data_IF_294880883361
#
_entry.id   IF_294880883361
#
_cell.length_a   1.000
_cell.length_b   1.000
_cell.length_c   1.000
_cell.angle_alpha   90.00
_cell.angle_beta   90.00
_cell.angle_gamma   90.00
#
_symmetry.space_group_name_H-M   'P 1'
#
loop_
_entity.id
_entity.type
_entity.pdbx_description
1 polymer ?
#
# COMPACT_ATOMS: atom_id res chain seq x y z
N UNK A 1 29.31 50.09 44.40
CA UNK A 1 29.45 51.10 46.00
C UNK A 1 29.33 50.31 46.96
N UNK A 2 28.51 49.56 47.44
CA UNK A 2 28.08 48.55 48.39
C UNK A 2 29.51 47.87 49.16
N UNK A 3 30.13 47.03 48.11
CA UNK A 3 31.25 46.62 48.24
C UNK A 3 32.28 47.46 48.57
N UNK A 4 32.58 48.48 47.80
CA UNK A 4 33.53 49.06 48.18
C UNK A 4 33.71 49.95 49.56
N UNK A 5 32.71 50.15 49.95
CA UNK A 5 32.28 50.92 51.46
C UNK A 5 32.09 49.97 52.64
N UNK A 6 32.08 48.29 52.07
CA UNK A 6 31.88 47.09 53.39
C UNK A 6 33.52 47.35 53.64
N UNK A 7 34.45 47.32 52.39
CA UNK A 7 36.34 47.06 52.40
C UNK A 7 36.62 48.24 53.48
N UNK A 8 35.69 49.65 52.85
CA UNK A 8 36.10 50.59 54.05
C UNK A 8 35.97 50.96 55.18
N UNK A 9 35.19 49.89 56.17
CA UNK A 9 34.78 49.81 57.11
C UNK A 9 35.58 48.92 57.79
N UNK A 10 36.39 47.94 57.01
CA UNK A 10 37.42 47.40 57.66
C UNK A 10 38.92 48.24 57.88
N UNK A 11 38.89 49.62 57.68
CA UNK A 11 40.26 50.67 58.09
C UNK A 11 41.41 49.92 56.20
N UNK A 12 40.68 49.70 54.96
CA UNK A 12 41.79 49.75 54.12
C UNK A 12 41.60 51.00 53.31
N UNK A 13 42.60 51.52 52.39
CA UNK A 13 42.96 52.83 51.70
C UNK A 13 41.60 52.44 50.80
N UNK A 14 41.69 53.95 50.07
CA UNK A 14 40.38 54.06 48.77
C UNK A 14 40.58 53.47 47.47
N UNK A 15 41.80 52.87 47.46
CA UNK A 15 42.52 52.74 46.06
C UNK A 15 42.50 50.82 46.46
N UNK A 16 43.06 50.30 48.07
CA UNK A 16 42.70 48.85 47.69
C UNK A 16 40.67 48.50 47.93
N UNK A 17 40.26 49.24 48.75
CA UNK A 17 38.61 49.04 48.74
C UNK A 17 38.45 48.79 47.25
N UNK A 18 38.97 49.63 46.30
CA UNK A 18 38.27 49.96 44.54
C UNK A 18 38.91 48.44 44.00
N UNK A 19 40.24 48.53 44.02
CA UNK A 19 40.70 47.00 43.72
C UNK A 19 40.19 46.02 44.04
N UNK A 20 39.69 45.70 45.59
CA UNK A 20 38.66 44.42 45.92
C UNK A 20 37.50 44.56 45.46
N UNK A 21 36.59 45.29 45.36
CA UNK A 21 35.55 45.85 44.54
C UNK A 21 35.52 44.90 43.18
N UNK A 22 36.81 45.88 42.73
CA UNK A 22 36.40 45.35 41.41
C UNK A 22 37.17 43.52 40.81
N UNK A 23 37.96 43.52 41.58
CA UNK A 23 38.17 41.92 42.00
C UNK A 23 37.31 40.80 42.46
N UNK A 24 36.07 40.94 42.90
CA UNK A 24 35.29 40.28 43.51
C UNK A 24 33.85 40.67 42.71
N UNK A 25 34.04 41.22 41.78
CA UNK A 25 33.17 42.27 40.50
C UNK A 25 33.22 41.27 39.50
N UNK A 26 34.88 40.65 38.89
CA UNK A 26 35.04 40.43 37.76
C UNK A 26 34.98 38.93 38.24
N UNK A 27 35.15 38.15 39.35
CA UNK A 27 34.94 36.94 39.80
C UNK A 27 33.63 36.61 39.62
N UNK A 28 32.49 37.30 39.92
CA UNK A 28 30.95 36.85 39.95
C UNK A 28 30.31 37.51 38.53
N UNK A 29 30.77 38.40 38.17
CA UNK A 29 30.46 38.31 36.33
C UNK A 29 31.15 37.10 36.05
N UNK A 30 32.65 36.54 35.99
CA UNK A 30 32.91 35.21 35.26
C UNK A 30 32.12 34.28 35.24
N UNK A 31 31.61 33.80 36.82
CA UNK A 31 30.79 32.44 37.42
C UNK A 31 29.00 32.99 36.51
N UNK A 32 28.70 34.39 36.44
CA UNK A 32 27.57 34.27 35.99
C UNK A 32 27.75 34.21 34.22
N UNK A 33 28.92 34.76 33.74
CA UNK A 33 29.14 34.40 32.03
C UNK A 33 29.16 33.04 32.11
N UNK A 34 30.03 32.12 32.59
CA UNK A 34 29.98 30.48 32.54
C UNK A 34 28.95 29.89 32.70
N UNK A 35 28.17 30.28 33.70
CA UNK A 35 26.00 29.82 33.92
C UNK A 35 25.62 30.38 32.83
N UNK A 36 25.56 31.63 32.12
CA UNK A 36 24.97 31.79 30.74
C UNK A 36 25.17 30.67 29.62
N UNK A 37 27.14 30.66 29.56
CA UNK A 37 27.50 29.75 28.62
C UNK A 37 26.71 28.25 28.70
N UNK A 38 26.83 27.71 30.04
CA UNK A 38 26.56 26.46 30.03
C UNK A 38 24.81 26.13 29.45
N UNK A 39 24.17 27.24 30.24
CA UNK A 39 22.66 27.15 29.55
C UNK A 39 22.69 27.38 28.33
N UNK A 40 23.19 28.23 27.90
CA UNK A 40 23.19 28.18 26.30
C UNK A 40 23.42 27.22 25.92
N UNK A 41 24.62 26.60 25.83
CA UNK A 41 25.07 25.42 25.57
C UNK A 41 24.37 23.77 25.33
N UNK A 42 23.48 23.95 26.56
CA UNK A 42 22.62 22.98 26.72
C UNK A 42 21.04 23.30 26.44
N UNK A 43 20.55 24.52 26.36
CA UNK A 43 19.73 24.97 25.28
C UNK A 43 19.48 24.79 23.82
N UNK A 44 20.91 25.23 23.09
CA UNK A 44 20.84 24.66 21.89
C UNK A 44 21.34 23.65 21.53
N UNK A 45 22.01 22.28 22.30
CA UNK A 45 21.94 21.13 22.13
C UNK A 45 20.86 20.22 21.97
N UNK A 46 20.07 20.76 22.86
CA UNK A 46 18.21 20.11 23.52
C UNK A 46 17.47 20.40 21.81
N UNK A 47 17.79 21.63 21.63
CA UNK A 47 17.28 22.42 20.32
C UNK A 47 17.17 21.48 18.91
N UNK A 48 18.40 21.45 19.00
CA UNK A 48 19.22 21.10 17.76
C UNK A 48 18.69 19.79 18.11
N UNK A 49 18.68 18.50 19.17
CA UNK A 49 18.10 17.18 19.43
C UNK A 49 16.84 17.03 18.71
N UNK A 50 15.99 17.93 19.59
CA UNK A 50 14.65 18.14 19.41
C UNK A 50 14.04 18.12 17.28
N UNK A 51 14.98 19.23 16.54
CA UNK A 51 14.83 18.98 15.60
C UNK A 51 15.26 17.92 14.45
N UNK A 52 16.45 17.25 15.32
CA UNK A 52 16.72 15.98 14.38
C UNK A 52 15.47 14.92 14.68
N UNK A 53 15.14 14.61 16.08
CA UNK A 53 14.40 13.79 16.13
C UNK A 53 12.69 14.07 15.49
N UNK A 54 12.39 15.38 15.55
CA UNK A 54 11.27 15.59 14.47
C UNK A 54 11.50 14.93 12.80
N UNK A 55 12.62 15.90 12.69
CA UNK A 55 13.00 15.25 11.29
C UNK A 55 13.01 13.74 10.86
N UNK A 56 13.21 13.02 12.03
CA UNK A 56 13.49 11.41 11.61
C UNK A 56 12.21 11.19 11.64
N UNK A 57 11.28 11.74 12.64
CA UNK A 57 9.78 10.85 12.61
C UNK A 57 9.16 11.82 11.34
N UNK A 58 9.21 13.13 10.87
CA UNK A 58 8.56 13.30 9.96
C UNK A 58 8.80 11.89 8.46
N UNK A 59 10.35 12.10 8.12
CA UNK A 59 10.67 11.23 6.88
C UNK A 59 9.59 9.21 7.41
N UNK A 60 10.18 9.45 8.43
CA UNK A 60 9.22 7.78 8.88
C UNK A 60 7.95 8.09 8.47
N UNK A 61 7.17 8.88 8.53
CA UNK A 61 5.56 9.12 9.17
C UNK A 61 5.49 9.20 6.99
N UNK A 62 6.36 9.80 6.26
CA UNK A 62 6.41 9.85 5.02
C UNK A 62 6.82 8.30 4.25
N UNK A 63 7.53 7.91 4.61
CA UNK A 63 7.91 6.71 4.32
C UNK A 63 6.72 5.54 4.47
N UNK A 64 6.39 5.47 6.01
CA UNK A 64 4.99 4.66 6.01
C UNK A 64 3.93 4.75 5.64
N UNK A 65 3.44 6.04 4.85
CA UNK A 65 2.47 6.89 4.16
C UNK A 65 2.69 6.13 2.75
N UNK A 66 3.70 6.23 2.39
CA UNK A 66 4.19 5.40 1.29
C UNK A 66 3.71 4.02 0.84
N UNK A 67 4.29 3.40 2.04
CA UNK A 67 4.14 2.25 1.94
C UNK A 67 2.34 1.70 2.12
N UNK A 68 1.87 2.26 3.01
CA UNK A 68 0.28 2.05 3.20
C UNK A 68 -0.06 2.81 1.58
N UNK A 69 0.29 3.51 0.91
CA UNK A 69 -0.49 3.66 0.07
C UNK A 69 -0.27 2.85 -1.17
N UNK A 70 1.04 2.16 -1.47
CA UNK A 70 1.48 1.41 -2.04
C UNK A 70 0.45 -0.28 -1.65
N UNK A 71 0.54 -0.28 -0.63
CA UNK A 71 -0.47 -1.77 -0.19
C UNK A 71 -1.06 -1.55 -0.43
N UNK A 72 -2.59 -0.45 -0.39
CA UNK A 72 -3.72 -0.49 -0.78
C UNK A 72 -3.96 -0.50 -2.17
N UNK A 73 -3.09 0.09 -2.76
CA UNK A 73 -3.23 -0.12 -4.41
C UNK A 73 -2.75 -1.38 -4.87
N UNK A 74 -2.19 -2.00 -4.59
CA UNK A 74 -2.03 -3.33 -4.73
C UNK A 74 -3.11 -4.45 -4.43
N UNK A 75 -3.55 -4.06 -3.32
CA UNK A 75 -5.10 -4.44 -2.94
C UNK A 75 -5.86 -4.55 -3.85
N UNK A 76 -6.34 -3.43 -4.24
CA UNK A 76 -7.31 -2.75 -5.22
C UNK A 76 -7.06 -3.51 -6.84
N UNK A 77 -5.87 -3.41 -7.11
CA UNK A 77 -5.45 -4.16 -8.42
C UNK A 77 -5.31 -5.29 -8.45
N UNK A 78 -5.40 -6.11 -7.31
CA UNK A 78 -5.46 -7.65 -7.24
C UNK A 78 -6.94 -7.66 -7.32
N UNK A 79 -7.93 -6.80 -6.76
CA UNK A 79 -9.56 -7.08 -6.42
C UNK A 79 -10.30 -7.06 -7.53
N UNK A 80 -9.32 -5.89 -8.50
CA UNK A 80 -10.34 -5.41 -9.85
C UNK A 80 -9.71 -6.24 -10.50
N UNK A 81 -8.96 -6.99 -10.51
CA UNK A 81 -8.42 -8.28 -11.87
C UNK A 81 -9.29 -9.32 -11.49
N UNK A 82 -9.46 -9.63 -10.31
CA UNK A 82 -10.06 -11.27 -9.69
C UNK A 82 -11.75 -11.08 -10.04
N UNK A 83 -11.92 -9.27 -9.95
CA UNK A 83 -13.37 -9.37 -10.52
C UNK A 83 -13.91 -9.57 -11.81
N UNK A 84 -12.48 -8.74 -12.60
CA UNK A 84 -12.56 -8.53 -14.34
C UNK A 84 -12.59 -9.87 -14.88
N UNK A 85 -11.74 -11.16 -14.26
CA UNK A 85 -12.07 -12.65 -14.61
C UNK A 85 -13.25 -13.05 -14.49
N UNK A 86 -13.78 -12.84 -13.23
CA UNK A 86 -15.13 -13.09 -12.75
C UNK A 86 -15.81 -12.92 -13.69
N UNK A 87 -16.11 -11.51 -13.76
CA UNK A 87 -17.07 -10.89 -15.07
C UNK A 87 -16.71 -11.62 -16.55
N UNK A 88 -15.78 -11.92 -16.91
CA UNK A 88 -15.34 -12.45 -18.43
C UNK A 88 -15.86 -13.92 -18.34
N UNK A 89 -15.62 -14.75 -16.81
CA UNK A 89 -16.28 -15.83 -16.90
C UNK A 89 -17.71 -16.07 -17.11
N UNK A 90 -18.31 -15.08 -16.22
CA UNK A 90 -19.76 -15.19 -16.35
C UNK A 90 -20.06 -14.49 -17.71
N UNK A 91 -20.07 -13.72 -18.41
CA UNK A 91 -20.39 -12.97 -19.76
C UNK A 91 -19.96 -14.24 -20.91
N UNK A 92 -19.14 -15.26 -20.82
CA UNK A 92 -18.36 -15.55 -21.53
C UNK A 92 -18.65 -17.49 -21.25
N UNK A 93 -19.14 -17.92 -19.91
CA UNK A 93 -18.87 -19.27 -19.77
C UNK A 93 -20.08 -19.56 -18.88
N UNK A 94 -20.56 -20.71 -18.96
CA UNK A 94 -21.60 -21.06 -18.55
C UNK A 94 -21.28 -21.80 -17.16
N UNK A 95 -21.98 -21.28 -16.07
CA UNK A 95 -21.17 -21.81 -14.34
C UNK A 95 -21.00 -23.30 -13.66
N UNK A 96 -22.57 -23.88 -14.71
CA UNK A 96 -23.09 -25.72 -15.00
C UNK A 96 -21.88 -26.06 -15.34
N UNK A 97 -21.56 -25.81 -16.44
CA UNK A 97 -20.80 -26.73 -17.63
C UNK A 97 -19.41 -26.47 -17.63
N UNK A 98 -18.95 -24.96 -17.12
CA UNK A 98 -17.58 -24.11 -17.38
C UNK A 98 -17.54 -24.62 -19.17
N UNK A 99 -18.56 -24.75 -19.90
CA UNK A 99 -18.28 -24.52 -21.71
C UNK A 99 -18.44 -22.87 -21.92
N UNK A 100 -18.41 -22.68 -22.86
CA UNK A 100 -18.45 -21.08 -23.41
C UNK A 100 -20.52 -21.15 -22.97
N UNK A 101 -20.62 -20.11 -23.37
CA UNK A 101 -22.43 -19.68 -22.88
C UNK A 101 -22.52 -19.57 -24.49
N UNK A 102 -23.75 -19.24 -25.26
CA UNK A 102 -24.18 -18.37 -26.10
C UNK A 102 -23.07 -17.48 -26.56
N UNK A 103 -23.03 -16.12 -25.63
CA UNK A 103 -22.28 -15.32 -26.09
C UNK A 103 -20.59 -15.32 -26.16
N UNK A 104 -20.42 -16.68 -25.84
CA UNK A 104 -19.00 -17.17 -25.86
C UNK A 104 -19.21 -17.33 -27.04
N UNK A 105 -20.19 -18.58 -27.78
CA UNK A 105 -19.65 -19.00 -28.89
C UNK A 105 -19.98 -17.81 -29.57
N UNK A 106 -20.90 -17.28 -29.98
CA UNK A 106 -21.14 -16.09 -31.04
C UNK A 106 -19.63 -15.62 -31.13
N UNK A 107 -18.78 -15.14 -30.51
CA UNK A 107 -17.79 -14.21 -30.07
C UNK A 107 -16.29 -15.40 -30.62
N UNK A 108 -16.31 -16.49 -30.48
CA UNK A 108 -15.60 -17.50 -31.03
C UNK A 108 -15.87 -17.02 -32.32
N UNK A 109 -17.27 -17.85 -33.43
CA UNK A 109 -17.33 -17.69 -34.34
C UNK A 109 -16.78 -16.12 -34.73
N UNK A 110 -17.40 -15.50 -34.80
CA UNK A 110 -16.74 -14.27 -35.17
C UNK A 110 -15.26 -14.04 -35.20
N UNK A 111 -14.87 -14.55 -34.07
CA UNK A 111 -12.93 -14.46 -34.56
C UNK A 111 -12.73 -14.96 -35.56
N UNK A 112 -13.32 -16.75 -35.52
CA UNK A 112 -12.81 -17.66 -36.53
C UNK A 112 -13.61 -16.82 -37.76
N UNK A 113 -14.28 -16.72 -38.01
CA UNK A 113 -14.68 -15.69 -39.66
C UNK A 113 -13.59 -14.90 -39.99
N UNK A 114 -13.29 -14.18 -38.56
CA UNK A 114 -12.50 -12.56 -39.09
C UNK A 114 -11.13 -13.22 -39.77
N UNK A 115 -10.33 -14.28 -38.98
CA UNK A 115 -9.18 -14.91 -38.90
C UNK A 115 -9.66 -15.54 -40.31
N UNK A 116 -10.06 -16.41 -41.12
CA UNK A 116 -10.42 -17.23 -41.99
C UNK A 116 -10.33 -16.37 -43.06
N UNK A 117 -11.17 -15.05 -43.31
CA UNK A 117 -11.54 -14.06 -44.11
C UNK A 117 -10.02 -13.61 -44.96
N UNK A 118 -9.02 -13.37 -43.50
CA UNK A 118 -7.96 -13.15 -44.35
C UNK A 118 -6.80 -14.16 -44.73
N UNK A 119 -7.25 -15.33 -44.34
CA UNK A 119 -6.57 -16.53 -45.10
C UNK A 119 -6.86 -17.74 -45.65
N UNK A 120 -8.18 -16.94 -46.52
CA UNK A 120 -8.86 -17.97 -47.04
C UNK A 120 -9.17 -19.60 -46.38
N UNK A 121 -9.29 -19.56 -45.03
CA UNK A 121 -9.47 -20.74 -44.42
C UNK A 121 -11.01 -20.81 -44.66
N UNK A 122 -11.32 -22.45 -44.09
CA UNK A 122 -12.66 -23.18 -43.78
C UNK A 122 -12.98 -23.41 -43.04
N UNK A 123 -14.12 -23.21 -42.30
CA UNK A 123 -14.70 -23.12 -40.63
C UNK A 123 -15.77 -24.51 -41.14
N UNK A 124 -16.31 -24.94 -40.29
CA UNK A 124 -17.62 -25.82 -39.88
C UNK A 124 -18.51 -25.77 -38.21
N UNK A 125 -19.54 -25.56 -38.31
CA UNK A 125 -20.14 -25.61 -36.78
C UNK A 125 -20.83 -26.80 -36.81
N UNK A 126 -20.55 -27.39 -35.86
CA UNK A 126 -21.30 -28.66 -35.24
C UNK A 126 -22.19 -28.35 -33.93
N UNK A 127 -23.67 -29.06 -34.10
CA UNK A 127 -24.47 -28.49 -32.78
C UNK A 127 -25.05 -29.91 -32.11
N UNK A 128 -25.39 -30.07 -31.16
CA UNK A 128 -25.12 -31.43 -30.56
C UNK A 128 -26.46 -31.13 -29.78
N UNK A 129 -27.13 -32.03 -29.48
CA UNK A 129 -28.49 -32.13 -28.52
C UNK A 129 -28.56 -33.48 -28.03
N UNK A 130 -29.13 -33.35 -26.83
CA UNK A 130 -29.20 -34.25 -25.71
C UNK A 130 -30.71 -34.52 -25.85
N UNK A 131 -30.87 -36.21 -26.63
CA UNK A 131 -32.15 -36.86 -26.96
C UNK A 131 -32.85 -36.71 -25.57
N UNK A 132 -33.97 -36.71 -25.00
CA UNK A 132 -35.02 -36.75 -24.77
C UNK A 132 -34.21 -36.44 -22.67
N UNK A 133 -33.60 -35.26 -22.64
CA UNK A 133 -32.92 -35.38 -21.55
C UNK A 133 -34.17 -34.65 -20.62
N UNK A 134 -35.10 -34.00 -21.09
CA UNK A 134 -36.59 -33.57 -20.29
C UNK A 134 -36.80 -34.89 -19.15
N UNK A 135 -36.95 -36.08 -19.78
CA UNK A 135 -37.06 -37.66 -18.86
C UNK A 135 -36.34 -37.86 -17.80
N UNK A 136 -34.96 -37.35 -17.92
CA UNK A 136 -33.91 -37.32 -16.82
C UNK A 136 -34.18 -36.67 -15.70
N UNK A 137 -34.62 -35.34 -16.34
CA UNK A 137 -35.47 -34.37 -15.32
C UNK A 137 -36.42 -34.39 -14.60
N UNK A 138 -37.60 -35.19 -15.20
CA UNK A 138 -38.61 -35.31 -14.42
C UNK A 138 -38.56 -36.89 -13.87
N UNK A 139 -37.59 -38.14 -13.84
CA UNK A 139 -37.18 -39.36 -13.35
C UNK A 139 -35.93 -38.88 -11.80
N UNK A 140 -35.35 -37.91 -12.05
CA UNK A 140 -34.22 -37.81 -11.31
C UNK A 140 -34.38 -36.42 -10.47
N UNK A 141 -34.68 -35.60 -11.29
CA UNK A 141 -35.05 -34.53 -10.63
C UNK A 141 -33.94 -33.54 -11.41
N UNK A 142 -34.36 -31.84 -10.67
CA UNK A 142 -33.11 -31.08 -11.51
C UNK A 142 -31.55 -31.34 -11.35
N UNK A 143 -31.87 -31.25 -9.87
CA UNK A 143 -30.45 -31.45 -9.40
C UNK A 143 -29.68 -32.81 -9.86
N UNK A 144 -29.74 -33.68 -9.64
CA UNK A 144 -29.54 -34.87 -10.29
C UNK A 144 -29.21 -34.96 -11.67
N UNK A 145 -29.78 -34.13 -12.69
CA UNK A 145 -29.75 -33.77 -14.24
C UNK A 145 -28.75 -32.51 -14.31
N UNK A 146 -28.57 -32.03 -13.66
CA UNK A 146 -27.45 -30.77 -13.51
C UNK A 146 -26.24 -31.46 -13.15
N UNK A 147 -25.98 -32.08 -12.49
CA UNK A 147 -24.61 -33.22 -12.37
C UNK A 147 -24.64 -33.94 -13.57
N UNK A 148 -25.17 -34.72 -13.95
CA UNK A 148 -25.13 -35.59 -14.82
C UNK A 148 -24.83 -34.51 -16.58
N UNK A 149 -25.60 -33.01 -16.48
CA UNK A 149 -24.87 -32.55 -17.64
C UNK A 149 -23.80 -32.08 -17.18
N UNK A 150 -23.19 -31.60 -16.18
CA UNK A 150 -21.47 -31.28 -16.29
C UNK A 150 -20.39 -31.99 -16.22
N UNK A 151 -21.19 -33.84 -15.76
CA UNK A 151 -20.31 -34.63 -16.10
C UNK A 151 -20.11 -34.99 -17.08
N UNK A 152 -20.95 -34.81 -18.24
CA UNK A 152 -20.98 -35.04 -19.73
C UNK A 152 -19.98 -33.40 -20.31
N UNK A 153 -20.25 -32.61 -19.88
CA UNK A 153 -19.15 -30.99 -20.43
C UNK A 153 -17.96 -31.60 -20.04
N UNK A 154 -17.71 -32.30 -18.65
CA UNK A 154 -16.18 -32.73 -18.75
C UNK A 154 -15.74 -34.00 -19.51
N UNK A 155 -16.09 -34.36 -19.44
CA UNK A 155 -15.33 -35.60 -20.11
C UNK A 155 -15.12 -35.55 -21.73
N UNK A 156 -15.56 -34.11 -22.69
CA UNK A 156 -15.53 -33.67 -23.90
C UNK A 156 -14.01 -33.09 -23.76
N UNK A 157 -13.21 -32.84 -23.19
CA UNK A 157 -11.94 -31.84 -23.95
C UNK A 157 -10.93 -32.26 -24.31
N UNK A 158 -10.85 -34.13 -24.44
CA UNK A 158 -9.92 -34.28 -24.51
C UNK A 158 -9.65 -34.71 -26.49
N UNK A 159 -10.66 -34.40 -26.94
CA UNK A 159 -11.18 -34.72 -28.34
C UNK A 159 -10.65 -33.68 -29.71
N UNK A 160 -10.48 -32.62 -28.63
CA UNK A 160 -10.19 -30.93 -29.49
C UNK A 160 -8.90 -30.40 -30.08
N UNK A 161 -8.33 -30.24 -31.50
CA UNK A 161 -7.34 -29.93 -31.45
C UNK A 161 -6.81 -28.38 -31.90
N UNK A 162 -7.31 -27.73 -30.87
CA UNK A 162 -7.00 -26.39 -30.63
C UNK A 162 -7.04 -25.70 -29.09
N UNK A 163 -6.64 -26.79 -28.39
CA UNK A 163 -5.89 -26.45 -27.26
C UNK A 163 -4.09 -26.23 -27.56
N UNK A 164 -3.51 -25.14 -28.25
CA UNK A 164 -2.28 -24.48 -28.92
C UNK A 164 -2.62 -23.72 -29.76
#
# INVERSE_FOLDING_TARGET
>A
MALALQAFEGGATLERARCWADEQLSNSTSILVAGLLDIYGKLSASAIQLVCEQNARLRAEEELALMQQQHVRQVLEEQASGYQQQLEFLAYFDPLTGLMNRNGIIRAIKTTLQLNYSRKGEAALISLDLDSFSKINALCGEEAADRYLGLLARQNPKNHPFAG
#
